data_IF_803529206092
#
_entry.id   IF_803529206092
#
_cell.length_a   1.000
_cell.length_b   1.000
_cell.length_c   1.000
_cell.angle_alpha   90.00
_cell.angle_beta   90.00
_cell.angle_gamma   90.00
#
_symmetry.space_group_name_H-M   'P 1'
#
loop_
_entity.id
_entity.type
_entity.pdbx_description
1 polymer ?
#
# COMPACT_ATOMS: atom_id res chain seq x y z
N UNK A 1 -11.35 5.80 -6.51
CA UNK A 1 -10.91 6.75 -5.13
C UNK A 1 -11.79 7.79 -5.35
N UNK A 2 -11.01 8.94 -6.12
CA UNK A 2 -11.48 10.55 -6.30
C UNK A 2 -13.33 10.62 -6.60
N UNK A 3 -13.63 9.82 -7.62
CA UNK A 3 -15.03 9.74 -8.03
C UNK A 3 -15.66 9.31 -6.93
N UNK A 4 -15.22 7.66 -6.39
CA UNK A 4 -15.85 7.51 -5.11
C UNK A 4 -15.82 8.52 -4.02
N UNK A 5 -15.23 9.58 -3.81
CA UNK A 5 -15.04 10.69 -2.85
C UNK A 5 -15.93 11.75 -3.00
N UNK A 6 -16.09 11.50 -4.29
CA UNK A 6 -16.95 12.78 -4.54
C UNK A 6 -19.10 11.89 -4.57
N UNK A 7 -18.98 10.73 -4.08
CA UNK A 7 -20.04 10.12 -4.06
C UNK A 7 -20.70 9.68 -5.22
N UNK A 8 -19.58 9.39 -6.29
CA UNK A 8 -20.54 8.51 -7.56
C UNK A 8 -20.02 7.08 -6.93
N UNK A 9 -21.06 5.87 -7.54
CA UNK A 9 -21.13 5.16 -7.21
C UNK A 9 -20.64 3.89 -8.87
N UNK A 10 -19.60 3.28 -8.54
CA UNK A 10 -18.83 2.55 -9.65
C UNK A 10 -19.28 1.69 -9.93
N UNK A 11 -19.27 1.42 -11.66
CA UNK A 11 -19.98 -0.18 -11.85
C UNK A 11 -19.26 -1.48 -10.91
N UNK A 12 -19.50 -2.30 -10.77
CA UNK A 12 -18.98 -3.17 -10.25
C UNK A 12 -17.37 -3.96 -10.81
N UNK A 13 -17.63 -4.11 -12.30
CA UNK A 13 -16.30 -4.22 -12.48
C UNK A 13 -15.29 -3.14 -12.65
N UNK A 14 -15.70 -2.18 -12.80
CA UNK A 14 -14.72 -1.32 -12.63
C UNK A 14 -14.07 -1.00 -11.17
N UNK A 15 -15.02 -1.41 -9.99
CA UNK A 15 -14.35 -1.81 -9.06
C UNK A 15 -13.67 -2.55 -8.79
N UNK A 16 -13.42 -3.87 -9.33
CA UNK A 16 -13.26 -5.13 -9.62
C UNK A 16 -11.60 -4.59 -10.20
N UNK A 17 -11.44 -3.96 -11.07
CA UNK A 17 -10.31 -3.61 -12.23
C UNK A 17 -9.67 -3.11 -11.28
N UNK A 18 -10.37 -2.07 -10.76
CA UNK A 18 -9.70 -0.90 -10.12
C UNK A 18 -8.63 -1.68 -8.72
N UNK A 19 -8.86 -2.25 -8.17
CA UNK A 19 -8.03 -3.17 -6.85
C UNK A 19 -6.75 -3.63 -7.74
N UNK A 20 -6.92 -4.13 -8.73
CA UNK A 20 -5.49 -4.50 -9.93
C UNK A 20 -4.26 -4.02 -9.67
N UNK A 21 -4.51 -2.35 -9.49
CA UNK A 21 -4.67 -1.45 -9.53
C UNK A 21 -3.17 -1.12 -8.21
N UNK A 22 -4.02 -1.61 -6.80
CA UNK A 22 -3.02 -1.44 -5.37
C UNK A 22 -2.90 -3.21 -5.02
N UNK A 23 -2.98 -3.74 -5.91
CA UNK A 23 -2.97 -5.34 -5.37
C UNK A 23 -1.94 -6.28 -5.75
N UNK A 24 -0.82 -6.09 -6.14
CA UNK A 24 0.43 -6.73 -6.40
C UNK A 24 0.48 -8.28 -6.18
N UNK A 25 0.89 -8.91 -6.82
CA UNK A 25 1.43 -10.46 -6.53
C UNK A 25 2.92 -9.93 -5.58
N UNK A 26 3.00 -10.12 -3.75
CA UNK A 26 4.30 -10.03 -3.59
C UNK A 26 5.04 -11.19 -3.24
N UNK A 27 6.13 -11.25 -4.11
CA UNK A 27 6.80 -12.62 -4.51
C UNK A 27 7.81 -12.22 -3.52
N UNK A 28 8.42 -13.45 -2.46
CA UNK A 28 9.82 -13.89 -1.78
C UNK A 28 9.62 -15.11 -1.93
N UNK A 29 11.37 -14.99 -1.75
CA UNK A 29 11.93 -16.48 -1.36
C UNK A 29 12.50 -16.62 0.10
N UNK A 30 12.74 -17.52 0.66
CA UNK A 30 13.01 -18.05 1.82
C UNK A 30 12.79 -19.24 2.72
N UNK A 31 12.70 -19.43 4.11
CA UNK A 31 12.91 -21.03 4.35
C UNK A 31 10.72 -21.17 4.54
N UNK A 32 10.56 -20.20 3.93
CA UNK A 32 8.64 -20.72 3.98
C UNK A 32 8.59 -20.95 2.30
N UNK A 33 9.67 -21.52 1.45
CA UNK A 33 9.95 -21.55 -0.12
C UNK A 33 9.44 -20.72 -0.71
N UNK A 34 9.10 -20.82 -2.11
CA UNK A 34 8.49 -20.13 -2.85
C UNK A 34 7.50 -19.48 -3.17
N UNK A 35 6.92 -18.26 -2.61
CA UNK A 35 5.84 -17.20 -1.99
C UNK A 35 5.20 -16.29 -3.02
N UNK A 36 3.97 -16.23 -3.32
CA UNK A 36 3.36 -14.97 -4.01
C UNK A 36 1.87 -14.93 -3.56
N UNK A 37 2.12 -13.45 -2.24
CA UNK A 37 1.11 -13.15 -1.92
C UNK A 37 0.22 -11.94 -2.22
N UNK A 38 -1.12 -11.88 -2.80
CA UNK A 38 -1.79 -10.38 -3.20
C UNK A 38 -1.72 -9.60 -1.65
N UNK A 39 -1.60 -8.60 -1.96
CA UNK A 39 -1.16 -7.80 -0.84
C UNK A 39 -1.79 -6.54 -1.26
N UNK A 40 -3.03 -5.66 -0.61
CA UNK A 40 -3.01 -3.99 -1.12
C UNK A 40 -1.76 -3.54 -0.39
N UNK A 41 -1.16 -2.86 -1.55
CA UNK A 41 -0.22 -1.73 -1.40
C UNK A 41 -0.45 -0.01 -1.69
N UNK A 42 0.29 0.50 -0.72
CA UNK A 42 0.34 2.31 -1.58
C UNK A 42 1.66 2.51 -1.66
N UNK A 43 1.56 3.97 -1.92
CA UNK A 43 2.61 5.10 -1.59
C UNK A 43 2.49 5.54 -0.09
N UNK A 44 3.78 6.25 0.36
CA UNK A 44 3.94 6.86 1.52
C UNK A 44 4.17 8.15 1.27
N UNK A 45 3.62 9.24 2.12
CA UNK A 45 4.24 10.58 2.43
C UNK A 45 5.97 10.38 2.24
N UNK A 46 6.60 11.11 1.68
CA UNK A 46 8.24 11.29 2.44
C UNK A 46 8.26 11.65 3.51
N UNK A 47 9.69 11.74 4.19
CA UNK A 47 9.66 11.74 5.61
C UNK A 47 9.17 12.85 6.13
N UNK A 48 9.16 14.61 5.34
CA UNK A 48 9.34 15.60 5.87
C UNK A 48 7.40 15.80 6.04
N UNK A 49 6.60 14.78 5.44
CA UNK A 49 5.02 14.67 5.48
C UNK A 49 4.48 13.94 5.97
N UNK A 50 5.93 12.68 6.40
CA UNK A 50 4.29 11.57 7.18
C UNK A 50 4.06 12.09 8.49
N UNK A 51 4.57 12.86 9.51
CA UNK A 51 3.78 13.39 10.55
C UNK A 51 2.62 13.84 10.54
N UNK A 52 2.63 15.12 9.77
CA UNK A 52 1.72 15.97 9.77
C UNK A 52 0.22 14.79 9.06
N UNK A 53 0.69 13.91 8.08
CA UNK A 53 -0.30 13.27 7.63
C UNK A 53 -0.71 12.02 8.47
N UNK A 54 0.16 11.69 9.19
CA UNK A 54 -0.57 10.54 10.59
C UNK A 54 -1.02 11.31 11.64
N UNK A 55 -0.90 12.73 11.57
CA UNK A 55 -1.69 13.53 12.69
C UNK A 55 -2.89 13.78 12.45
N UNK A 56 -3.13 13.82 11.35
CA UNK A 56 -4.20 14.29 10.53
C UNK A 56 -5.24 13.04 10.69
N UNK A 57 -4.63 11.52 10.43
CA UNK A 57 -5.44 10.29 10.30
C UNK A 57 -5.52 10.06 11.92
N UNK A 58 -4.98 10.29 12.68
CA UNK A 58 -5.34 9.97 14.34
C UNK A 58 -6.19 11.36 14.71
N UNK A 59 -6.39 12.46 14.28
CA UNK A 59 -7.70 13.15 14.25
C UNK A 59 -8.46 13.11 14.27
N UNK A 60 -8.93 12.03 12.97
CA UNK A 60 -10.04 10.97 12.38
C UNK A 60 -10.45 9.91 13.56
N UNK A 61 -9.45 9.42 13.39
CA UNK A 61 -9.76 7.95 14.23
C UNK A 61 -9.96 8.39 15.52
N UNK A 62 -9.61 8.78 16.08
CA UNK A 62 -10.04 9.51 17.90
C UNK A 62 -11.26 10.36 17.99
N UNK A 63 -12.24 10.68 16.32
CA UNK A 63 -13.03 10.98 16.92
C UNK A 63 -13.90 9.52 17.03
N UNK A 64 -14.19 8.23 17.22
CA UNK A 64 -14.54 6.95 16.62
C UNK A 64 -15.68 6.42 15.73
N UNK A 65 -15.43 5.72 15.55
CA UNK A 65 -16.53 5.17 14.58
C UNK A 65 -18.11 5.70 14.20
N UNK A 66 -18.43 6.23 13.34
CA UNK A 66 -19.70 7.05 13.26
C UNK A 66 -20.15 7.36 11.84
N UNK A 67 -21.67 7.42 12.08
CA UNK A 67 -22.17 7.29 10.81
C UNK A 67 -21.23 8.75 9.66
N UNK A 68 -21.03 8.14 8.51
CA UNK A 68 -19.58 9.13 7.76
C UNK A 68 -18.39 8.57 8.01
N UNK A 69 -18.18 7.94 8.90
CA UNK A 69 -16.53 8.06 9.25
C UNK A 69 -15.72 7.42 7.55
N UNK A 70 -16.40 6.37 6.97
CA UNK A 70 -15.73 5.95 6.19
C UNK A 70 -15.47 7.03 5.08
N UNK A 71 -17.08 7.53 4.35
CA UNK A 71 -17.12 8.80 3.76
C UNK A 71 -15.36 9.52 3.65
N UNK A 72 -15.90 10.21 5.47
CA UNK A 72 -14.98 11.34 5.39
C UNK A 72 -13.48 10.69 5.23
N UNK A 73 -12.77 9.33 6.03
CA UNK A 73 -11.95 8.68 5.85
C UNK A 73 -11.42 8.69 4.45
N UNK A 74 -12.21 8.33 3.30
CA UNK A 74 -11.89 8.25 2.19
C UNK A 74 -11.36 10.04 1.48
N UNK A 75 -11.95 10.69 1.95
CA UNK A 75 -11.83 12.08 1.83
C UNK A 75 -10.79 12.97 2.21
N UNK A 76 -9.79 12.17 3.00
CA UNK A 76 -8.62 12.33 3.79
C UNK A 76 -7.79 11.87 2.95
N UNK A 77 -7.66 10.49 2.54
CA UNK A 77 -6.94 9.69 2.26
C UNK A 77 -6.79 10.46 0.34
N UNK A 78 -8.15 11.13 0.04
CA UNK A 78 -7.83 11.62 -1.35
C UNK A 78 -7.21 12.55 -0.98
N UNK A 79 -7.01 13.67 0.06
CA UNK A 79 -6.63 14.83 0.10
C UNK A 79 -5.20 14.50 0.79
N UNK A 80 -4.99 13.42 1.39
CA UNK A 80 -3.45 13.17 1.63
C UNK A 80 -2.67 12.54 0.75
N UNK A 81 -2.89 11.58 -0.03
CA UNK A 81 -2.38 10.35 -0.74
C UNK A 81 -2.63 10.50 -2.26
N UNK A 82 -4.25 10.84 -2.96
CA UNK A 82 -4.68 10.67 -4.08
C UNK A 82 -4.92 12.06 -4.90
N UNK A 83 -4.81 13.04 -4.15
CA UNK A 83 -4.99 14.32 -5.09
C UNK A 83 -3.94 14.79 -5.81
N UNK A 84 -3.87 15.76 -6.98
CA UNK A 84 -2.98 16.48 -7.62
C UNK A 84 -1.55 16.96 -6.78
N UNK A 85 -2.18 17.49 -6.00
CA UNK A 85 -1.26 18.93 -5.08
C UNK A 85 -0.87 17.45 -3.73
N UNK A 86 -1.38 16.03 -3.32
CA UNK A 86 -0.04 15.65 -2.57
C UNK A 86 0.76 14.56 -3.60
N UNK A 87 0.58 14.44 -5.14
CA UNK A 87 1.81 13.83 -5.84
C UNK A 87 3.30 14.21 -5.10
N UNK A 88 2.89 16.14 -5.25
CA UNK A 88 4.69 16.44 -4.32
C UNK A 88 5.28 15.62 -3.49
N UNK A 89 4.23 15.41 -2.82
CA UNK A 89 4.50 14.93 -0.89
C UNK A 89 4.96 13.38 -0.97
N UNK A 90 4.30 12.28 -2.10
CA UNK A 90 4.33 10.91 -1.92
C UNK A 90 6.25 10.94 -2.26
N UNK A 91 6.71 9.89 -1.77
CA UNK A 91 7.76 9.05 -2.11
C UNK A 91 7.55 7.63 -3.00
N UNK A 92 7.90 8.12 -4.23
CA UNK A 92 7.87 7.30 -5.39
C UNK A 92 8.59 6.24 -5.33
N UNK A 93 9.74 5.99 -4.67
CA UNK A 93 10.48 5.06 -4.39
C UNK A 93 10.14 4.37 -3.30
N UNK A 94 9.01 4.31 -2.73
CA UNK A 94 8.81 3.52 -1.25
C UNK A 94 7.36 3.69 -1.40
N UNK A 95 7.21 1.55 -1.20
CA UNK A 95 5.80 1.47 -1.05
C UNK A 95 5.00 0.61 0.07
N UNK A 96 3.99 0.93 0.54
CA UNK A 96 3.80 0.54 2.41
C UNK A 96 2.68 -0.51 1.96
N UNK A 97 2.75 -1.46 3.12
CA UNK A 97 1.36 -2.12 3.82
C UNK A 97 1.34 -3.28 4.83
N UNK A 98 0.04 -3.41 5.23
CA UNK A 98 0.25 -4.50 6.58
C UNK A 98 0.66 -5.92 6.52
N UNK A 99 0.89 -6.49 7.25
CA UNK A 99 1.18 -7.46 7.65
C UNK A 99 0.21 -8.41 8.80
N UNK A 100 -1.07 -8.77 8.15
CA UNK A 100 -1.84 -9.21 9.26
C UNK A 100 -1.74 -10.70 9.51
N UNK A 101 -1.06 -11.51 8.81
CA UNK A 101 -1.63 -13.11 8.65
C UNK A 101 -0.01 -13.75 9.63
N UNK A 102 1.01 -13.09 9.23
CA UNK A 102 2.57 -13.43 9.49
C UNK A 102 2.72 -15.02 9.03
N UNK A 103 2.36 -15.09 7.78
CA UNK A 103 2.83 -16.90 7.31
C UNK A 103 3.50 -16.34 6.26
N UNK A 104 3.66 -16.99 5.47
CA UNK A 104 5.13 -17.35 4.05
C UNK A 104 5.63 -15.93 3.63
N UNK A 105 5.49 -15.18 3.34
CA UNK A 105 6.02 -13.89 3.15
C UNK A 105 6.27 -13.07 4.32
N UNK A 106 6.29 -13.19 5.28
CA UNK A 106 6.36 -13.10 6.92
C UNK A 106 7.71 -13.63 7.00
N UNK A 107 7.54 -14.49 7.65
CA UNK A 107 8.99 -16.14 7.46
C UNK A 107 10.13 -15.32 6.12
N UNK A 108 9.46 -15.25 4.95
CA UNK A 108 10.40 -15.30 4.02
C UNK A 108 11.73 -13.88 4.36
N UNK A 109 10.65 -12.90 4.41
CA UNK A 109 11.43 -11.26 5.04
C UNK A 109 11.92 -10.98 6.08
N UNK A 110 11.90 -12.06 6.96
CA UNK A 110 12.72 -12.32 8.60
C UNK A 110 14.08 -12.39 7.42
N UNK A 111 14.28 -13.62 6.90
CA UNK A 111 15.73 -13.96 6.25
C UNK A 111 16.06 -13.59 5.16
N UNK A 112 15.26 -12.69 4.36
CA UNK A 112 15.89 -12.62 2.90
C UNK A 112 14.95 -11.42 2.92
N UNK A 113 15.38 -10.14 2.68
CA UNK A 113 14.83 -8.81 2.47
C UNK A 113 14.53 -8.63 1.23
N UNK A 114 15.07 -9.26 0.12
CA UNK A 114 14.51 -9.48 -1.53
C UNK A 114 13.38 -10.05 -1.57
N UNK A 115 12.55 -8.73 -2.47
CA UNK A 115 11.40 -8.83 -3.05
C UNK A 115 11.13 -8.41 -3.85
N UNK A 116 9.81 -8.92 -4.79
CA UNK A 116 9.62 -8.56 -5.96
C UNK A 116 8.00 -8.73 -5.87
N UNK A 117 7.67 -6.74 -6.41
CA UNK A 117 6.04 -6.79 -6.66
C UNK A 117 5.28 -6.92 -7.80
N UNK A 118 4.66 -7.45 -8.34
CA UNK A 118 4.12 -7.81 -9.61
C UNK A 118 2.74 -7.18 -9.62
N UNK A 119 2.86 -6.06 -10.32
CA UNK A 119 1.43 -5.30 -10.82
C UNK A 119 0.79 -5.95 -12.06
N UNK A 120 -0.15 -6.64 -11.69
CA UNK A 120 -0.86 -6.96 -13.20
C UNK A 120 -2.47 -5.96 -13.48
N UNK A 121 -2.83 -5.69 -14.42
CA UNK A 121 -3.96 -4.47 -14.82
C UNK A 121 -4.52 -5.62 -16.10
N UNK A 122 -5.41 -6.31 -16.45
CA UNK A 122 -5.90 -7.08 -17.62
C UNK A 122 -6.06 -5.95 -18.62
N UNK A 123 -5.77 -6.44 -20.07
CA UNK A 123 -5.80 -7.34 -20.23
C UNK A 123 -3.96 -7.46 -20.41
N UNK A 124 -3.36 -6.46 -20.46
CA UNK A 124 -1.96 -6.30 -21.09
C UNK A 124 -0.77 -5.60 -20.30
N UNK A 125 -1.43 -4.34 -19.38
CA UNK A 125 -0.63 -3.69 -18.27
C UNK A 125 0.01 -4.53 -17.08
N UNK A 126 1.49 -4.63 -16.91
CA UNK A 126 2.06 -5.33 -16.05
C UNK A 126 3.25 -4.71 -15.62
N UNK A 127 3.69 -4.64 -14.45
CA UNK A 127 4.78 -4.08 -14.10
C UNK A 127 5.62 -4.70 -12.85
N UNK A 128 6.83 -4.77 -12.75
CA UNK A 128 7.41 -5.42 -11.75
C UNK A 128 8.38 -4.33 -11.33
N UNK A 129 8.32 -4.64 -9.84
CA UNK A 129 9.38 -3.31 -9.12
C UNK A 129 9.87 -4.61 -8.18
N UNK A 130 11.54 -4.27 -8.33
CA UNK A 130 11.92 -5.11 -7.32
C UNK A 130 12.65 -4.16 -6.86
N UNK A 131 12.97 -4.85 -4.93
CA UNK A 131 13.26 -3.91 -4.29
C UNK A 131 13.59 -4.98 -3.15
N UNK A 132 13.54 -4.46 -1.23
CA UNK A 132 13.96 -4.67 -0.57
C UNK A 132 12.91 -4.33 0.40
N UNK A 133 12.12 -5.52 0.99
CA UNK A 133 11.10 -4.81 2.44
C UNK A 133 11.63 -4.83 3.63
N UNK A 134 11.77 -3.70 4.39
CA UNK A 134 12.11 -3.46 5.83
C UNK A 134 9.98 -3.72 6.88
N UNK A 135 10.47 -4.50 7.98
CA UNK A 135 9.91 -5.11 8.69
C UNK A 135 9.43 -4.35 9.87
N UNK A 136 8.26 -3.23 9.80
CA UNK A 136 8.15 -1.78 11.11
C UNK A 136 7.17 -2.52 11.94
N UNK A 137 7.94 -2.60 13.30
CA UNK A 137 6.21 -3.07 14.52
C UNK A 137 6.90 -1.59 14.99
N UNK A 138 6.06 -1.73 16.06
CA UNK A 138 5.47 -0.77 17.42
C UNK A 138 6.84 0.29 17.75
N UNK A 139 6.36 1.37 17.96
CA UNK A 139 7.66 2.22 17.90
C UNK A 139 8.58 3.18 16.78
N UNK A 140 8.10 2.12 15.62
CA UNK A 140 8.41 2.98 14.35
C UNK A 140 7.28 3.76 13.69
N UNK A 141 7.77 5.43 13.09
CA UNK A 141 6.44 5.81 12.49
C UNK A 141 5.98 5.64 11.08
N UNK A 142 6.34 4.60 10.55
CA UNK A 142 6.40 3.77 9.17
C UNK A 142 4.63 2.37 9.83
N UNK A 143 5.42 2.06 10.52
CA UNK A 143 4.55 1.11 11.94
C UNK A 143 2.90 1.71 11.86
N UNK A 144 3.03 3.08 12.85
CA UNK A 144 2.13 3.73 13.32
C UNK A 144 1.41 4.56 11.99
N UNK A 145 2.17 4.93 11.14
CA UNK A 145 1.56 5.12 9.79
C UNK A 145 0.78 4.38 9.03
N UNK A 146 0.91 3.36 8.42
CA UNK A 146 0.42 2.40 7.91
C UNK A 146 -0.97 2.01 8.97
N UNK A 147 -0.57 1.51 9.87
CA UNK A 147 -2.24 1.02 10.90
C UNK A 147 -2.62 2.28 10.63
N UNK A 148 -2.66 3.31 11.25
CA UNK A 148 -3.73 4.62 11.09
C UNK A 148 -4.07 4.80 9.57
N UNK A 149 -3.46 4.24 8.27
CA UNK A 149 -3.92 4.44 7.42
C UNK A 149 -5.16 3.41 6.89
N UNK A 150 -4.91 2.27 6.99
CA UNK A 150 -6.09 0.99 7.25
C UNK A 150 -7.27 1.74 8.24
N UNK A 151 -6.97 2.01 9.26
CA UNK A 151 -7.86 2.61 10.19
C UNK A 151 -8.81 3.97 9.78
N UNK A 152 -7.96 4.79 8.91
CA UNK A 152 -8.90 5.58 8.58
C UNK A 152 -10.42 5.49 8.14
N UNK A 153 -9.79 4.42 7.08
CA UNK A 153 -11.15 3.68 6.04
C UNK A 153 -12.12 2.98 6.37
N UNK A 154 -11.77 2.41 7.74
CA UNK A 154 -12.03 -0.06 8.25
C UNK A 154 -12.30 0.75 9.48
N UNK A 155 -13.31 0.13 10.07
CA UNK A 155 -13.16 0.41 11.59
C UNK A 155 -12.17 0.47 12.24
N UNK A 156 -11.78 1.39 13.26
CA UNK A 156 -10.65 1.50 13.75
C UNK A 156 -10.20 0.62 15.13
N UNK A 157 -8.95 -0.14 14.82
CA UNK A 157 -9.07 -1.11 16.46
C UNK A 157 -7.31 -0.66 16.79
N UNK A 158 -7.17 0.82 17.14
CA UNK A 158 -5.97 1.08 17.48
C UNK A 158 -4.91 0.68 18.44
N UNK A 159 -6.04 -0.41 19.85
CA UNK A 159 -5.36 -1.74 20.35
C UNK A 159 -4.69 -2.88 19.93
N UNK A 160 -4.66 -3.17 18.35
CA UNK A 160 -4.99 -4.35 17.58
C UNK A 160 -3.09 -4.02 17.07
N UNK A 161 -2.66 -2.73 16.80
CA UNK A 161 -1.30 -2.43 16.13
C UNK A 161 -0.17 -2.94 16.53
N UNK A 162 -0.48 -3.50 17.61
CA UNK A 162 1.21 -3.96 18.01
C UNK A 162 0.98 -5.74 17.37
N UNK A 163 0.05 -6.12 17.11
CA UNK A 163 -0.38 -7.49 15.98
C UNK A 163 -0.10 -7.35 15.08
N UNK A 164 0.00 -5.92 14.20
CA UNK A 164 -0.21 -5.66 13.16
C UNK A 164 1.36 -4.96 12.44
N UNK A 165 2.34 -6.02 12.34
CA UNK A 165 3.43 -5.18 11.46
C UNK A 165 3.43 -4.55 10.13
N UNK A 166 4.46 -3.95 9.76
CA UNK A 166 3.80 -3.23 8.53
C UNK A 166 5.30 -3.50 7.45
N UNK A 167 5.17 -3.46 6.63
CA UNK A 167 5.93 -3.93 5.10
C UNK A 167 6.56 -2.50 4.65
N UNK A 168 7.52 -2.01 4.43
CA UNK A 168 7.96 -0.99 4.11
C UNK A 168 8.89 -0.99 2.75
N UNK A 169 8.57 -1.34 1.47
CA UNK A 169 9.17 -1.60 0.19
C UNK A 169 9.77 -0.51 -0.07
N UNK A 170 11.40 -0.47 -0.54
CA UNK A 170 11.90 0.11 -0.99
C UNK A 170 12.32 -0.60 -2.57
N UNK A 171 11.82 0.36 -3.58
CA UNK A 171 12.20 0.34 -5.24
C UNK A 171 13.63 0.63 -5.35
N UNK A 172 14.09 -0.30 -5.92
CA UNK A 172 15.48 -0.60 -6.95
C UNK A 172 15.67 -0.65 -7.84
N UNK A 173 14.53 -1.22 -8.69
CA UNK A 173 14.32 -1.72 -9.61
C UNK A 173 13.27 -1.58 -10.20
N UNK A 174 12.53 -1.29 -11.89
CA UNK A 174 11.11 -0.97 -12.15
C UNK A 174 11.26 -1.61 -13.92
N UNK A 175 10.15 -2.64 -13.91
CA UNK A 175 10.26 -3.76 -14.93
C UNK A 175 8.71 -3.18 -16.19
N UNK A 176 8.97 -2.96 -17.13
CA UNK A 176 7.96 -3.12 -18.07
C UNK A 176 7.55 -4.27 -18.04
N UNK A 177 6.52 -5.10 -17.89
CA UNK A 177 5.94 -6.55 -18.46
C UNK A 177 4.76 -6.83 -19.22
N UNK A 178 5.23 -5.41 -19.59
CA UNK A 178 3.29 -5.37 -20.09
C UNK A 178 3.71 -5.97 -21.47
N UNK A 179 2.47 -6.75 -21.83
CA UNK A 179 2.61 -7.11 -23.74
C UNK A 179 2.42 -6.19 -24.58
N UNK A 180 3.35 -5.09 -24.74
CA UNK A 180 3.74 -4.36 -25.44
C UNK A 180 4.78 -4.04 -26.65
N UNK A 181 4.82 -3.18 -27.98
CA UNK A 181 5.93 -3.16 -28.32
C UNK A 181 7.61 -2.64 -27.58
N UNK A 182 7.18 -1.89 -26.46
CA UNK A 182 8.16 -1.96 -25.70
C UNK A 182 8.37 -1.93 -24.21
N UNK A 183 8.00 -3.30 -23.93
CA UNK A 183 7.34 -3.84 -22.79
C UNK A 183 8.76 -5.14 -22.39
N UNK A 184 7.82 -6.43 -21.75
CA UNK A 184 8.32 -7.85 -22.19
C UNK A 184 9.47 -7.83 -21.07
N UNK A 185 9.82 -7.14 -20.13
CA UNK A 185 11.23 -7.29 -19.33
C UNK A 185 12.03 -6.35 -19.75
N UNK A 186 11.50 -5.28 -20.35
CA UNK A 186 12.50 -3.93 -20.22
C UNK A 186 12.30 -2.91 -18.79
N UNK A 187 13.45 -3.01 -18.38
CA UNK A 187 14.03 -2.77 -17.07
C UNK A 187 13.91 -0.42 -17.37
N UNK A 188 13.10 0.12 -16.54
CA UNK A 188 13.03 1.46 -17.13
C UNK A 188 13.51 2.40 -15.76
N UNK A 189 13.47 1.82 -14.40
CA UNK A 189 14.52 2.08 -13.31
C UNK A 189 15.06 1.23 -12.86
#
# INVERSE_FOLDING_TARGET
MRRQAAGESLPRGELLLGFTRHSPAVVTCGPAGLNASIKGIGFIPKAEYLEETLAAYLAHIERGWRPGYREEGLRLLVERLYSPPAEGRLDFSRLGTLELARCHTYVNLQADPRVTLLFFEPPSVSYELRGRAEIHQEGSPYHRFLNAQHDVFHFPHPERWSERPAYLFFIEEIYDNSASEGGFGRRIY
#
